data_IF_232371465681
#
_entry.id   IF_232371465681
#
_cell.length_a   1.000
_cell.length_b   1.000
_cell.length_c   1.000
_cell.angle_alpha   90.00
_cell.angle_beta   90.00
_cell.angle_gamma   90.00
#
_symmetry.space_group_name_H-M   'P 1'
#
loop_
_entity.id
_entity.type
_entity.pdbx_description
1 polymer ?
#
# COMPACT_ATOMS: atom_id res chain seq x y z
N UNK A 1 -88.11 15.00 1.44
CA UNK A 1 -87.28 15.54 2.81
C UNK A 1 -85.75 15.47 2.40
N UNK A 2 -85.07 16.35 2.62
CA UNK A 2 -83.20 16.08 2.49
C UNK A 2 -82.32 15.88 4.09
N UNK A 3 -81.93 14.90 3.84
CA UNK A 3 -80.84 14.56 4.58
C UNK A 3 -79.89 14.82 4.14
N UNK A 4 -78.99 15.87 5.12
CA UNK A 4 -77.33 16.55 4.74
C UNK A 4 -77.05 15.57 5.68
N UNK A 5 -75.66 14.83 4.81
CA UNK A 5 -74.51 14.17 5.68
C UNK A 5 -73.57 15.17 5.62
N UNK A 6 -72.92 15.62 6.97
CA UNK A 6 -71.55 16.29 7.08
C UNK A 6 -70.45 15.28 7.31
N UNK A 7 -69.32 15.33 6.00
CA UNK A 7 -68.29 14.18 5.99
C UNK A 7 -67.29 15.22 7.38
N UNK A 8 -66.76 14.23 7.86
CA UNK A 8 -65.78 14.23 9.12
C UNK A 8 -64.48 13.73 8.37
N UNK A 9 -63.26 14.79 7.93
CA UNK A 9 -62.18 14.63 7.33
C UNK A 9 -61.73 13.94 8.44
N UNK A 10 -60.72 13.11 7.85
CA UNK A 10 -59.75 12.24 8.60
C UNK A 10 -58.54 13.01 8.06
N UNK A 11 -57.85 13.54 9.04
CA UNK A 11 -56.24 14.09 8.87
C UNK A 11 -55.57 12.82 9.20
N UNK A 12 -55.30 12.08 8.39
CA UNK A 12 -53.75 11.65 8.15
C UNK A 12 -52.34 12.20 7.97
N UNK A 13 -52.19 11.66 9.29
CA UNK A 13 -50.66 12.25 10.08
C UNK A 13 -49.90 11.27 9.22
N UNK A 14 -48.93 12.02 8.15
CA UNK A 14 -47.67 11.24 7.64
C UNK A 14 -46.57 11.33 8.55
N UNK A 15 -46.24 10.22 9.01
CA UNK A 15 -44.92 9.92 9.85
C UNK A 15 -44.07 9.99 8.99
N UNK A 16 -43.31 10.99 8.93
CA UNK A 16 -42.00 10.77 8.20
C UNK A 16 -40.53 10.00 9.37
N UNK A 17 -40.40 8.97 9.16
CA UNK A 17 -39.06 8.52 9.62
C UNK A 17 -37.95 8.60 8.59
N UNK A 18 -37.44 9.59 8.90
CA UNK A 18 -36.08 9.76 8.86
C UNK A 18 -35.37 9.43 9.30
N UNK A 19 -35.00 7.96 9.53
CA UNK A 19 -34.04 7.49 10.05
C UNK A 19 -32.91 7.02 9.50
N UNK A 20 -31.78 7.12 9.75
CA UNK A 20 -30.61 6.73 10.29
C UNK A 20 -29.26 6.01 8.73
N UNK A 21 -29.20 6.73 7.66
CA UNK A 21 -28.33 6.78 6.96
C UNK A 21 -26.81 7.35 7.14
N UNK A 22 -27.26 8.17 8.19
CA UNK A 22 -25.87 8.90 8.20
C UNK A 22 -24.47 7.54 9.02
N UNK A 23 -24.99 6.96 9.79
CA UNK A 23 -23.76 6.64 10.39
C UNK A 23 -23.01 5.53 9.67
N UNK A 24 -23.77 4.68 8.65
CA UNK A 24 -22.80 3.99 7.55
C UNK A 24 -21.71 4.23 6.70
N UNK A 25 -21.97 5.67 6.35
CA UNK A 25 -21.13 6.56 5.55
C UNK A 25 -19.74 6.84 6.28
N UNK A 26 -19.83 7.32 7.58
CA UNK A 26 -18.86 8.00 8.35
C UNK A 26 -18.14 7.03 8.63
N UNK A 27 -18.44 5.69 9.12
CA UNK A 27 -17.59 4.88 9.40
C UNK A 27 -16.65 3.93 7.89
N UNK A 28 -17.10 4.14 6.80
CA UNK A 28 -16.47 3.66 5.57
C UNK A 28 -14.90 4.42 5.41
N UNK A 29 -15.97 5.47 5.73
CA UNK A 29 -15.14 7.08 5.30
C UNK A 29 -13.85 6.77 6.25
N UNK A 30 -14.14 6.54 7.63
CA UNK A 30 -12.47 6.39 8.38
C UNK A 30 -12.02 4.98 8.39
N UNK A 31 -12.47 4.24 7.58
CA UNK A 31 -11.65 2.71 7.49
C UNK A 31 -10.89 2.99 6.37
N UNK A 32 -11.47 3.87 5.11
CA UNK A 32 -10.62 4.16 3.93
C UNK A 32 -9.37 5.14 4.14
N UNK A 33 -9.79 6.31 5.21
CA UNK A 33 -8.69 7.08 5.66
C UNK A 33 -7.82 6.98 6.76
N UNK A 34 -7.66 5.58 6.94
CA UNK A 34 -6.58 4.98 7.84
C UNK A 34 -5.61 3.84 6.99
N UNK A 35 -6.50 3.83 5.91
CA UNK A 35 -5.23 2.93 4.89
C UNK A 35 -4.88 4.07 3.66
N UNK A 36 -5.20 5.04 3.55
CA UNK A 36 -4.50 5.60 2.80
C UNK A 36 -2.95 7.05 3.26
N UNK A 37 -2.97 6.55 4.86
CA UNK A 37 -1.47 6.97 5.22
C UNK A 37 -0.31 6.20 5.93
N UNK A 38 -0.22 5.13 5.29
CA UNK A 38 0.91 3.87 5.30
C UNK A 38 2.04 4.24 4.15
N UNK A 39 2.73 3.79 4.77
CA UNK A 39 4.14 4.06 4.10
C UNK A 39 4.48 2.72 3.15
N UNK A 40 4.24 3.01 1.70
CA UNK A 40 4.32 2.11 1.25
C UNK A 40 5.31 1.46 0.54
N UNK A 41 6.28 0.90 0.75
CA UNK A 41 8.06 0.48 0.31
C UNK A 41 7.54 -0.61 -1.05
N UNK A 42 8.82 0.34 -2.02
CA UNK A 42 8.97 -0.61 -3.30
C UNK A 42 10.99 -0.69 -3.14
N UNK A 43 10.99 -2.00 -3.35
CA UNK A 43 12.44 -2.21 -3.56
C UNK A 43 12.64 -2.59 -5.18
N UNK A 44 14.00 -1.84 -5.24
CA UNK A 44 14.38 -1.62 -6.92
C UNK A 44 15.92 -1.80 -6.86
N UNK A 45 15.83 -3.28 -8.01
CA UNK A 45 17.11 -3.92 -8.14
C UNK A 45 17.88 -4.08 -6.81
N UNK A 46 17.45 -5.42 -5.39
CA UNK A 46 17.79 -5.67 -4.74
C UNK A 46 19.20 -6.12 -4.76
N UNK A 47 20.58 -6.01 -4.54
CA UNK A 47 21.74 -6.62 -4.77
C UNK A 47 22.35 -6.63 -3.80
N UNK A 48 22.46 -6.45 -2.72
CA UNK A 48 22.72 -6.45 -1.22
C UNK A 48 21.98 -6.74 -0.41
N UNK A 49 22.41 -7.25 0.81
CA UNK A 49 22.13 -8.07 1.90
C UNK A 49 21.18 -6.41 2.79
N UNK A 50 21.61 -5.62 2.48
CA UNK A 50 20.87 -4.51 3.00
C UNK A 50 19.55 -3.91 3.00
N UNK A 51 19.17 -4.42 1.48
CA UNK A 51 17.82 -4.18 1.04
C UNK A 51 16.78 -5.15 1.62
N UNK A 52 16.97 -5.80 2.48
CA UNK A 52 16.22 -6.91 3.07
C UNK A 52 15.87 -6.05 4.34
N UNK A 53 17.22 -5.09 5.26
CA UNK A 53 17.05 -5.02 6.55
C UNK A 53 15.55 -4.28 7.44
N UNK A 54 15.20 -3.44 6.40
CA UNK A 54 13.73 -2.97 6.32
C UNK A 54 12.46 -3.96 6.74
N UNK A 55 12.87 -5.04 6.24
CA UNK A 55 11.76 -6.04 6.74
C UNK A 55 11.86 -6.94 7.72
N UNK A 56 13.34 -7.07 7.98
CA UNK A 56 13.43 -7.38 9.42
C UNK A 56 12.61 -7.35 10.66
N UNK A 57 11.94 -6.46 10.45
CA UNK A 57 10.83 -5.89 11.54
C UNK A 57 9.50 -6.04 11.11
N UNK A 58 8.81 -5.37 12.23
CA UNK A 58 7.26 -5.48 11.95
C UNK A 58 6.97 -3.99 11.74
N UNK A 59 6.73 -3.19 10.83
CA UNK A 59 6.82 -1.89 11.35
C UNK A 59 5.04 -1.49 11.33
N UNK A 60 4.44 -0.21 12.49
CA UNK A 60 3.16 -0.45 12.18
C UNK A 60 2.71 0.60 11.26
N UNK A 61 3.77 1.43 10.96
CA UNK A 61 3.17 2.82 9.99
C UNK A 61 3.26 2.33 8.35
N UNK A 62 4.05 0.96 8.19
CA UNK A 62 4.10 0.59 7.15
C UNK A 62 3.60 -0.67 6.35
N UNK A 63 2.98 -0.34 5.45
CA UNK A 63 2.49 -1.65 4.68
C UNK A 63 2.76 -2.76 4.75
N UNK A 64 2.02 -4.20 5.32
CA UNK A 64 2.61 -5.49 4.88
C UNK A 64 2.88 -5.95 3.40
N UNK A 65 3.09 -5.26 2.50
CA UNK A 65 3.13 -5.27 1.46
C UNK A 65 4.27 -4.99 0.63
N UNK A 66 5.37 -5.00 -0.12
CA UNK A 66 6.33 -4.91 -0.32
C UNK A 66 6.48 -4.96 -1.85
N UNK A 67 6.93 -3.90 -2.40
CA UNK A 67 6.68 -4.33 -4.37
C UNK A 67 8.39 -3.90 -4.19
N UNK A 68 8.85 -5.28 -5.56
CA UNK A 68 10.00 -5.56 -5.56
C UNK A 68 9.63 -5.99 -7.16
N UNK A 69 10.72 -4.58 -7.64
CA UNK A 69 11.24 -4.55 -9.50
C UNK A 69 12.61 -5.08 -9.34
N UNK A 70 12.93 -5.87 -9.78
CA UNK A 70 14.16 -6.21 -10.68
C UNK A 70 14.41 -7.00 -11.72
N UNK A 71 15.88 -7.61 -12.01
CA UNK A 71 16.14 -8.36 -13.53
C UNK A 71 16.03 -9.70 -12.42
N UNK A 72 15.46 -10.75 -13.24
CA UNK A 72 15.78 -11.61 -13.03
C UNK A 72 17.26 -12.51 -12.86
N UNK A 73 17.67 -12.98 -11.33
CA UNK A 73 19.06 -13.41 -11.34
C UNK A 73 18.86 -13.95 -9.68
N UNK A 74 20.64 -14.49 -9.26
CA UNK A 74 20.24 -15.17 -8.16
C UNK A 74 20.25 -13.74 -6.82
N UNK A 75 20.89 -12.05 -7.37
CA UNK A 75 20.04 -11.96 -6.04
C UNK A 75 18.68 -11.19 -5.97
N UNK A 76 17.88 -11.06 -6.72
CA UNK A 76 16.49 -10.76 -6.17
C UNK A 76 16.40 -12.11 -6.07
N UNK A 77 16.42 -13.04 -5.88
CA UNK A 77 15.97 -14.48 -5.45
C UNK A 77 16.69 -14.62 -3.98
N UNK A 78 17.93 -14.60 -3.60
CA UNK A 78 18.50 -14.05 -2.26
C UNK A 78 17.71 -13.19 -1.32
N UNK A 79 17.47 -11.82 -1.73
CA UNK A 79 16.71 -11.23 -1.19
C UNK A 79 15.36 -11.49 -0.70
N UNK A 80 14.59 -12.15 -1.70
CA UNK A 80 13.10 -13.13 -1.62
C UNK A 80 12.98 -14.43 -0.49
N UNK A 81 14.17 -14.99 -0.81
CA UNK A 81 14.59 -15.70 0.15
C UNK A 81 14.91 -15.06 1.93
N UNK A 82 15.56 -13.99 1.90
CA UNK A 82 15.49 -13.89 3.29
C UNK A 82 14.21 -12.79 3.78
N UNK A 83 13.73 -11.96 2.76
CA UNK A 83 12.08 -11.74 3.29
C UNK A 83 11.40 -13.33 3.61
N UNK A 84 11.54 -14.39 3.41
CA UNK A 84 10.70 -15.80 3.63
C UNK A 84 11.19 -16.23 4.96
N UNK A 85 12.92 -16.19 5.29
CA UNK A 85 13.11 -16.21 6.02
C UNK A 85 12.99 -15.63 7.50
N UNK A 86 12.68 -14.51 7.69
CA UNK A 86 12.29 -13.22 8.46
C UNK A 86 10.92 -13.88 8.75
N UNK A 87 9.77 -14.36 7.71
CA UNK A 87 8.64 -14.61 8.13
C UNK A 87 8.29 -16.07 9.03
N UNK A 88 9.33 -16.43 8.30
CA UNK A 88 9.15 -18.13 9.17
C UNK A 88 10.66 -18.28 10.05
N UNK A 89 10.69 -17.11 10.90
CA UNK A 89 11.84 -17.18 12.19
C UNK A 89 11.08 -17.37 13.41
N UNK A 90 11.68 -18.41 14.38
CA UNK A 90 10.92 -18.59 15.42
C UNK A 90 10.44 -18.07 16.64
N UNK A 91 11.06 -16.98 16.17
CA UNK A 91 11.72 -15.40 17.50
C UNK A 91 11.28 -14.51 16.66
N UNK A 92 10.14 -13.55 16.90
CA UNK A 92 9.36 -12.61 16.08
C UNK A 92 9.82 -12.59 14.83
N UNK A 93 8.50 -13.48 14.17
CA UNK A 93 8.25 -13.72 12.76
C UNK A 93 7.87 -12.36 12.29
N UNK A 94 7.56 -12.34 11.19
CA UNK A 94 7.42 -10.90 9.97
C UNK A 94 6.48 -11.20 9.36
N UNK A 95 4.99 -10.22 8.45
CA UNK A 95 4.27 -11.19 7.56
C UNK A 95 4.47 -10.36 6.58
N UNK A 96 5.26 -10.24 5.85
CA UNK A 96 5.63 -9.31 4.46
C UNK A 96 5.02 -10.10 3.51
N UNK A 97 3.97 -9.60 2.70
CA UNK A 97 3.42 -9.70 1.55
C UNK A 97 4.38 -9.83 0.22
N UNK A 98 4.59 -10.25 -0.43
CA UNK A 98 5.48 -9.98 -1.68
C UNK A 98 4.95 -9.51 -2.88
N UNK A 99 4.94 -8.73 -3.48
CA UNK A 99 4.33 -8.70 -4.87
C UNK A 99 6.08 -8.25 -6.01
N UNK A 100 5.90 -9.03 -6.70
CA UNK A 100 7.45 -8.81 -7.55
C UNK A 100 7.16 -9.26 -8.91
N UNK A 101 7.64 -8.50 -9.52
CA UNK A 101 8.16 -8.17 -11.76
C UNK A 101 9.32 -8.24 -11.14
N UNK A 102 9.85 -9.16 -12.42
CA UNK A 102 10.73 -9.54 -12.56
C UNK A 102 11.05 -9.48 -14.41
N UNK A 103 12.22 -8.36 -14.83
CA UNK A 103 11.73 -8.20 -16.39
C UNK A 103 12.82 -6.89 -16.89
N UNK A 104 13.26 -6.71 -17.94
CA UNK A 104 14.63 -6.42 -18.20
C UNK A 104 14.29 -4.76 -18.41
N UNK A 105 13.04 -4.81 -18.17
CA UNK A 105 12.17 -3.42 -18.01
C UNK A 105 11.57 -3.26 -16.48
N UNK A 106 12.13 -3.74 -15.26
CA UNK A 106 11.85 -3.32 -13.92
C UNK A 106 11.72 -1.74 -13.42
N UNK A 107 12.92 -1.26 -14.06
CA UNK A 107 12.60 0.67 -13.78
C UNK A 107 11.60 0.85 -14.77
N UNK A 108 11.77 0.75 -15.60
CA UNK A 108 10.37 1.73 -16.46
C UNK A 108 9.16 1.11 -15.76
N UNK A 109 8.73 -0.30 -15.83
CA UNK A 109 7.66 -0.60 -14.69
C UNK A 109 7.43 -0.30 -13.75
N UNK A 110 8.35 0.15 -12.54
CA UNK A 110 8.07 0.53 -11.06
C UNK A 110 7.87 2.01 -11.60
N UNK A 111 8.24 2.44 -12.64
CA UNK A 111 8.04 3.86 -12.62
C UNK A 111 6.91 4.71 -13.15
N UNK A 112 6.13 3.47 -14.08
CA UNK A 112 4.92 3.33 -14.88
C UNK A 112 4.23 2.94 -13.90
N UNK A 113 3.91 2.15 -12.94
CA UNK A 113 2.65 1.68 -12.10
C UNK A 113 2.83 2.51 -10.80
N UNK A 114 3.94 3.05 -10.74
CA UNK A 114 3.92 4.25 -9.78
C UNK A 114 2.93 3.75 -8.27
N UNK A 115 3.42 2.75 -7.66
CA UNK A 115 2.91 2.04 -6.75
C UNK A 115 3.96 1.87 -5.63
N UNK A 116 3.00 2.91 -4.35
CA UNK A 116 4.41 2.89 -3.31
C UNK A 116 4.77 4.52 -3.22
N UNK A 117 4.89 4.85 -2.00
CA UNK A 117 6.10 6.42 -1.87
C UNK A 117 7.75 6.47 -1.11
N UNK A 118 8.19 5.10 -0.54
CA UNK A 118 9.78 4.90 -0.66
C UNK A 118 10.13 4.15 -1.83
N UNK A 119 11.31 4.33 -2.49
CA UNK A 119 12.44 3.71 -2.93
C UNK A 119 13.42 3.36 -2.42
N UNK A 120 13.90 1.78 -2.02
CA UNK A 120 14.89 1.55 -1.19
C UNK A 120 15.69 0.73 -2.24
N UNK A 121 17.22 1.26 -2.32
CA UNK A 121 18.00 1.02 -2.95
C UNK A 121 19.22 0.44 -2.42
N UNK A 122 19.49 -0.97 -2.27
CA UNK A 122 20.49 -1.92 -1.80
C UNK A 122 21.05 -2.61 -3.14
N UNK A 123 21.96 -2.30 -3.96
CA UNK A 123 21.96 -3.16 -5.18
C UNK A 123 23.59 -2.91 -5.72
N UNK A 124 23.04 -2.58 -7.03
CA UNK A 124 24.01 -2.10 -8.01
C UNK A 124 24.63 -1.14 -7.96
N UNK A 125 25.60 -0.61 -7.23
CA UNK A 125 26.39 0.41 -7.24
C UNK A 125 26.60 1.43 -8.60
N UNK A 126 26.70 1.00 -9.58
CA UNK A 126 27.13 0.85 -11.37
C UNK A 126 25.54 2.04 -11.89
N UNK A 127 24.47 1.17 -10.97
CA UNK A 127 22.99 1.85 -11.34
C UNK A 127 22.48 2.89 -10.30
N UNK A 128 23.28 3.08 -9.05
CA UNK A 128 22.39 3.83 -8.43
C UNK A 128 22.24 5.35 -8.47
N UNK A 129 22.88 5.65 -9.10
CA UNK A 129 22.79 7.16 -9.55
C UNK A 129 21.72 7.27 -10.25
N UNK A 130 21.76 6.70 -11.25
CA UNK A 130 20.46 6.67 -11.93
C UNK A 130 19.52 6.43 -11.49
N UNK A 131 19.15 5.30 -10.69
CA UNK A 131 17.99 4.65 -9.95
C UNK A 131 17.21 5.82 -9.05
N UNK A 132 18.54 6.71 -8.65
CA UNK A 132 17.84 7.80 -7.12
C UNK A 132 17.48 9.06 -8.04
N UNK A 133 18.42 9.30 -9.35
CA UNK A 133 17.60 10.34 -10.17
C UNK A 133 16.02 9.87 -10.92
N UNK A 134 15.92 8.92 -11.27
CA UNK A 134 14.70 8.52 -11.96
C UNK A 134 13.55 8.58 -11.19
N UNK A 135 13.62 7.49 -9.46
CA UNK A 135 13.12 7.31 -8.67
C UNK A 135 12.40 9.39 -7.60
N UNK A 136 13.18 9.85 -7.97
CA UNK A 136 13.03 11.48 -7.58
C UNK A 136 12.39 11.83 -8.24
N UNK A 137 12.68 12.16 -9.10
CA UNK A 137 12.00 12.67 -10.42
C UNK A 137 10.33 12.16 -10.91
N UNK A 138 10.14 10.86 -10.15
CA UNK A 138 8.94 10.41 -10.51
C UNK A 138 7.93 10.29 -9.34
N UNK A 139 8.56 11.40 -8.04
CA UNK A 139 8.11 11.60 -6.90
C UNK A 139 8.10 10.46 -5.91
N UNK A 140 9.02 9.60 -6.08
CA UNK A 140 9.37 8.57 -4.62
C UNK A 140 9.87 9.29 -4.09
N UNK A 141 10.27 9.33 -2.34
CA UNK A 141 11.30 9.22 -1.52
C UNK A 141 12.22 8.28 -1.37
N UNK A 142 13.58 8.11 -1.50
CA UNK A 142 14.32 7.49 -1.55
C UNK A 142 15.49 7.33 -0.37
N UNK A 143 15.45 5.85 -0.04
CA UNK A 143 16.28 5.34 0.90
C UNK A 143 17.48 4.67 0.04
N UNK A 144 18.43 4.93 0.24
CA UNK A 144 19.56 4.65 -0.44
C UNK A 144 20.62 3.90 0.64
N UNK A 145 21.53 2.94 0.37
CA UNK A 145 22.59 2.17 1.14
C UNK A 145 23.78 2.99 0.56
N UNK A 146 24.77 3.33 0.96
CA UNK A 146 26.05 3.57 0.39
C UNK A 146 27.01 1.92 -0.70
N UNK A 147 27.42 2.73 -1.11
CA UNK A 147 28.31 4.21 -1.58
C UNK A 147 27.61 4.99 -2.37
N UNK A 148 27.62 5.46 -2.40
CA UNK A 148 26.47 6.62 -3.38
C UNK A 148 27.43 7.07 -4.76
#
# INVERSE_FOLDING_TARGET
MKFIYKGIGLISILFIVSSCSFSKKQIMNKAEANDSCKIEVVVLDPGHFHASLLQKETLTDVSDTIRIYAPEGIAVNQYLESIDSYNQRAESPTTWKKQVYTGDDYLQKMLADHKGNIAVLAGNNQKKTRYIMESIKAGYHVLADKPL
#
